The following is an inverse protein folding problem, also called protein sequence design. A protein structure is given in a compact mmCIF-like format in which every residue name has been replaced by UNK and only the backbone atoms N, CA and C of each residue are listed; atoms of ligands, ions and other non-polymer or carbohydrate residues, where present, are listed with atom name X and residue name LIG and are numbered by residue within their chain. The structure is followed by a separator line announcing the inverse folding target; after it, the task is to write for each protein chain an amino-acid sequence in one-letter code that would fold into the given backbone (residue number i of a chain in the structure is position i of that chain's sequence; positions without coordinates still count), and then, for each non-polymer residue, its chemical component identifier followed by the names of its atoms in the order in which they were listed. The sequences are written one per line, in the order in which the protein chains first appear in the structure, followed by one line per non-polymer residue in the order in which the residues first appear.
data_IF_127650597063
#
_entry.id   IF_127650597063
#
_cell.length_a   1.000
_cell.length_b   1.000
_cell.length_c   1.000
_cell.angle_alpha   90.00
_cell.angle_beta   90.00
_cell.angle_gamma   90.00
#
_symmetry.space_group_name_H-M   'P 1'
#
loop_
_entity.id
_entity.type
_entity.pdbx_description
1 polymer ?
#
# COMPACT_ATOMS: atom_id res chain seq x y z
N UNK A 1 1.94 7.45 23.32
CA UNK A 1 2.91 8.26 22.00
C UNK A 1 2.97 9.12 22.31
N UNK A 2 4.25 9.63 22.48
CA UNK A 2 5.21 10.81 22.89
C UNK A 2 5.93 11.22 21.71
N UNK A 3 7.09 12.17 22.40
CA UNK A 3 7.37 12.90 20.83
C UNK A 3 8.68 11.75 20.47
N UNK A 4 9.26 11.49 21.01
CA UNK A 4 10.47 10.32 20.49
C UNK A 4 9.88 9.29 19.61
N UNK A 5 8.70 8.89 20.17
CA UNK A 5 8.42 7.80 19.54
C UNK A 5 7.38 8.10 17.92
N UNK A 6 6.71 9.51 18.01
CA UNK A 6 6.61 10.06 16.56
C UNK A 6 8.00 10.41 15.85
N UNK A 7 9.08 10.66 16.27
CA UNK A 7 9.97 10.99 15.97
C UNK A 7 10.92 9.45 15.25
N UNK A 8 10.84 8.36 16.09
CA UNK A 8 11.33 7.38 15.06
C UNK A 8 10.54 6.75 14.10
N UNK A 9 9.30 7.09 14.42
CA UNK A 9 8.20 6.29 13.25
C UNK A 9 8.85 7.07 12.20
N UNK A 10 8.77 8.56 11.92
CA UNK A 10 9.48 9.60 10.71
C UNK A 10 10.34 8.79 10.51
N UNK A 11 11.88 8.41 11.21
CA UNK A 11 12.97 7.99 10.89
C UNK A 11 12.68 7.06 9.92
N UNK A 12 11.66 6.16 10.47
CA UNK A 12 11.64 4.52 9.94
C UNK A 12 11.04 4.98 8.37
N UNK A 13 9.33 5.73 8.43
CA UNK A 13 8.95 6.12 7.08
C UNK A 13 10.16 6.40 6.43
N UNK A 14 11.14 7.40 6.52
CA UNK A 14 11.66 8.02 5.49
C UNK A 14 13.34 6.67 4.69
N UNK A 15 13.10 6.04 6.13
CA UNK A 15 14.47 4.62 5.66
C UNK A 15 14.08 4.14 6.97
N UNK A 16 13.01 2.70 6.54
CA UNK A 16 12.72 2.04 7.10
C UNK A 16 13.76 0.25 7.38
N UNK A 17 15.03 0.92 6.84
CA UNK A 17 16.36 0.28 6.98
C UNK A 17 17.45 0.81 7.80
N UNK A 18 17.01 2.20 8.56
CA UNK A 18 18.03 2.67 9.28
C UNK A 18 18.18 1.89 10.41
N UNK A 19 19.31 1.38 10.49
CA UNK A 19 20.23 1.27 11.37
C UNK A 19 20.01 1.30 13.37
N UNK A 20 19.74 0.75 14.04
CA UNK A 20 19.43 0.68 15.59
C UNK A 20 20.51 1.74 15.87
N UNK A 21 21.46 1.83 15.52
CA UNK A 21 22.50 2.57 16.14
C UNK A 21 22.05 4.55 15.80
N UNK A 22 22.14 4.59 14.68
CA UNK A 22 21.26 5.40 13.76
C UNK A 22 20.10 6.50 14.78
N UNK A 23 19.02 5.19 14.77
CA UNK A 23 18.30 5.35 15.51
C UNK A 23 18.29 6.30 16.96
N UNK A 24 19.08 5.34 17.43
CA UNK A 24 19.51 6.06 18.87
C UNK A 24 20.08 7.42 19.08
N UNK A 25 21.13 7.40 17.91
CA UNK A 25 22.03 8.84 17.90
C UNK A 25 20.99 10.08 17.45
N UNK A 26 19.81 9.93 16.93
CA UNK A 26 18.91 10.78 16.38
C UNK A 26 18.42 10.82 17.38
N UNK A 27 17.74 10.35 18.70
CA UNK A 27 16.86 10.42 19.77
C UNK A 27 17.16 10.95 20.73
N UNK A 28 18.62 10.63 20.78
CA UNK A 28 19.20 10.41 22.28
C UNK A 28 19.31 9.77 23.35
N UNK A 29 18.91 8.24 23.12
CA UNK A 29 18.80 7.51 23.67
C UNK A 29 19.86 6.23 23.76
N UNK A 30 19.94 5.30 24.59
CA UNK A 30 20.34 4.13 24.11
C UNK A 30 19.58 3.08 22.84
N UNK A 31 20.62 2.71 22.58
CA UNK A 31 20.03 1.42 21.56
C UNK A 31 18.86 0.07 21.87
N UNK A 32 19.56 -0.11 23.15
CA UNK A 32 18.34 -1.19 23.94
C UNK A 32 16.84 -0.18 24.25
N UNK A 33 17.20 1.05 25.01
CA UNK A 33 15.56 1.91 25.15
C UNK A 33 14.99 1.83 23.50
N UNK A 34 15.87 2.27 22.47
CA UNK A 34 15.16 2.62 20.96
C UNK A 34 14.27 1.19 20.68
N UNK A 35 14.92 0.46 20.77
CA UNK A 35 14.78 -1.30 20.60
C UNK A 35 13.52 -1.24 21.48
N UNK A 36 13.10 -1.47 22.35
CA UNK A 36 12.44 -1.45 23.21
C UNK A 36 11.12 -0.68 22.47
N UNK A 37 11.21 0.90 22.53
CA UNK A 37 10.13 1.66 21.98
C UNK A 37 9.97 1.22 20.92
N UNK A 38 10.26 0.60 19.87
CA UNK A 38 9.74 0.12 18.47
C UNK A 38 9.04 -1.33 18.52
N UNK A 39 9.48 -2.02 19.50
CA UNK A 39 8.71 -3.52 19.60
C UNK A 39 7.26 -3.31 20.13
N UNK A 40 7.30 -2.00 21.25
CA UNK A 40 5.61 -1.86 21.80
C UNK A 40 4.99 -0.96 20.63
N UNK A 41 5.45 -0.35 19.61
CA UNK A 41 4.60 0.41 18.75
C UNK A 41 4.57 -0.50 17.70
N UNK A 42 5.30 -1.91 17.48
CA UNK A 42 4.63 -3.24 16.78
C UNK A 42 4.04 -3.88 17.31
N UNK A 43 4.02 -4.09 18.53
CA UNK A 43 3.20 -4.66 19.32
C UNK A 43 1.53 -3.92 19.24
N UNK A 44 1.51 -2.97 19.69
CA UNK A 44 0.36 -1.96 19.57
C UNK A 44 -0.16 -1.62 18.06
N UNK A 45 0.16 -2.54 17.13
CA UNK A 45 0.17 -2.00 15.58
C UNK A 45 0.00 -0.79 15.27
N UNK A 46 0.76 0.17 15.77
CA UNK A 46 1.18 1.02 15.62
C UNK A 46 1.91 1.06 14.18
N UNK A 47 2.88 0.46 14.26
CA UNK A 47 3.63 -0.08 12.93
C UNK A 47 3.29 -0.92 12.68
N UNK A 48 3.04 -1.21 11.41
CA UNK A 48 1.90 -2.59 10.75
C UNK A 48 3.09 -3.22 10.42
N UNK A 49 4.06 -2.70 9.68
CA UNK A 49 5.30 -3.73 9.53
C UNK A 49 6.02 -2.76 8.72
N UNK A 50 6.85 -3.94 7.91
CA UNK A 50 8.10 -2.62 6.85
C UNK A 50 7.90 -3.15 5.28
N UNK A 51 7.30 -2.45 4.62
CA UNK A 51 7.07 -3.26 3.19
C UNK A 51 8.83 -2.25 2.25
N UNK A 52 8.84 -3.01 0.88
CA UNK A 52 9.78 -2.46 -0.03
C UNK A 52 8.99 -1.65 -1.01
N UNK A 53 9.44 -0.60 -1.52
CA UNK A 53 8.96 0.32 -2.33
C UNK A 53 9.84 0.26 -3.74
N UNK A 54 8.75 -0.57 -5.04
CA UNK A 54 9.23 -0.76 -5.74
C UNK A 54 9.10 -0.11 -6.89
N UNK A 55 10.08 0.07 -7.80
CA UNK A 55 9.68 0.50 -9.20
C UNK A 55 9.41 -0.59 -10.11
N UNK A 56 8.08 -0.12 -10.10
CA UNK A 56 7.08 -1.31 -11.22
C UNK A 56 7.64 -0.93 -12.76
N UNK A 57 7.84 -0.37 -13.50
CA UNK A 57 8.44 -0.04 -14.13
C UNK A 57 9.58 -0.73 -14.88
N UNK A 58 10.58 -1.14 -13.42
CA UNK A 58 11.56 -1.60 -14.10
C UNK A 58 11.14 -3.12 -13.78
N UNK A 59 10.53 -3.46 -13.14
CA UNK A 59 10.34 -4.73 -13.06
C UNK A 59 9.15 -5.24 -14.47
N UNK A 60 9.02 -4.26 -15.06
CA UNK A 60 8.14 -4.83 -16.58
C UNK A 60 6.67 -4.56 -16.65
N UNK A 61 6.51 -3.85 -15.58
CA UNK A 61 4.61 -3.42 -15.33
C UNK A 61 4.53 -2.24 -15.63
N UNK A 62 4.42 -1.97 -16.79
CA UNK A 62 4.41 -0.46 -17.58
C UNK A 62 3.20 -0.16 -17.63
N UNK A 63 2.18 -0.27 -17.15
CA UNK A 63 0.97 -0.09 -16.45
C UNK A 63 0.30 -0.32 -15.79
N UNK A 64 0.25 1.15 -14.80
CA UNK A 64 -0.52 1.23 -13.60
C UNK A 64 -1.98 1.89 -13.95
N UNK A 65 -2.64 1.40 -13.58
CA UNK A 65 -4.77 1.83 -13.34
C UNK A 65 -4.93 2.06 -11.72
N UNK A 66 -5.97 2.52 -12.22
CA UNK A 66 -7.04 2.91 -10.65
C UNK A 66 -8.26 2.24 -11.33
N UNK A 67 -8.63 1.04 -10.73
CA UNK A 67 -9.93 0.50 -11.52
C UNK A 67 -10.70 0.85 -10.32
N UNK A 68 -12.41 2.01 -10.28
CA UNK A 68 -13.52 1.75 -9.49
C UNK A 68 -14.53 0.20 -9.72
N UNK A 69 -15.05 -0.19 -8.83
CA UNK A 69 -15.88 -1.64 -9.24
C UNK A 69 -16.83 -0.70 -8.18
N UNK A 70 -17.81 -1.76 -9.02
CA UNK A 70 -19.16 -1.57 -7.94
C UNK A 70 -19.28 -2.70 -7.70
N UNK A 71 -19.41 -3.59 -6.64
CA UNK A 71 -19.35 -4.99 -5.98
C UNK A 71 -20.79 -4.64 -5.22
N UNK A 72 -22.04 -5.51 -5.90
CA UNK A 72 -22.88 -6.23 -5.11
C UNK A 72 -22.79 -7.00 -3.80
N UNK A 73 -23.42 -6.23 -2.85
CA UNK A 73 -23.28 -6.93 -1.46
C UNK A 73 -23.06 -8.62 -1.31
N UNK A 74 -23.61 -9.34 -2.69
CA UNK A 74 -24.20 -10.65 -2.64
C UNK A 74 -23.18 -11.30 -3.51
N UNK A 75 -22.56 -10.72 -3.69
CA UNK A 75 -20.94 -10.77 -4.53
C UNK A 75 -19.76 -10.85 -3.46
N UNK A 76 -19.68 -9.97 -2.57
CA UNK A 76 -18.44 -9.61 -1.34
C UNK A 76 -17.62 -11.11 -1.44
N UNK A 77 -19.23 -12.23 -0.48
CA UNK A 77 -18.03 -13.10 -0.37
C UNK A 77 -17.23 -14.24 -1.57
N UNK A 78 -17.59 -13.78 -3.10
CA UNK A 78 -16.64 -13.97 -4.40
C UNK A 78 -15.31 -13.27 -4.21
N UNK A 79 -15.76 -12.39 -4.69
CA UNK A 79 -14.83 -10.93 -4.78
C UNK A 79 -13.51 -11.23 -3.67
N UNK A 80 -13.90 -11.03 -2.32
CA UNK A 80 -12.34 -11.04 -1.87
C UNK A 80 -11.66 -12.00 -1.80
N UNK A 81 -11.86 -13.07 -2.05
CA UNK A 81 -11.00 -14.38 -2.19
C UNK A 81 -10.64 -14.32 -3.40
N UNK A 82 -10.92 -13.77 -4.73
CA UNK A 82 -10.56 -13.22 -5.75
C UNK A 82 -9.28 -12.28 -5.94
N UNK A 83 -9.65 -11.37 -5.40
CA UNK A 83 -9.18 -10.27 -5.38
C UNK A 83 -7.38 -10.95 -4.40
N UNK A 84 -7.79 -11.46 -3.68
CA UNK A 84 -6.01 -12.26 -2.96
C UNK A 84 -5.28 -12.85 -3.85
N UNK A 85 -5.93 -13.76 -4.87
CA UNK A 85 -5.41 -14.40 -5.62
C UNK A 85 -4.78 -13.85 -6.79
N UNK A 86 -4.55 -12.37 -7.01
CA UNK A 86 -4.42 -11.67 -8.46
C UNK A 86 -3.10 -10.87 -8.00
N UNK A 87 -1.70 -11.31 -7.79
CA UNK A 87 -0.86 -10.85 -7.94
C UNK A 87 -0.68 -9.47 -8.70
N UNK A 88 -1.33 -8.88 -9.47
CA UNK A 88 -1.12 -7.86 -10.02
C UNK A 88 -2.00 -6.36 -9.41
N UNK A 89 -2.89 -7.08 -8.43
CA UNK A 89 -3.79 -5.94 -7.77
C UNK A 89 -2.67 -5.65 -6.57
N UNK A 90 -2.21 -4.18 -6.24
CA UNK A 90 -1.09 -3.47 -5.38
C UNK A 90 -1.97 -3.85 -4.25
N UNK A 91 -3.44 -2.52 -4.53
CA UNK A 91 -4.18 -2.17 -3.25
C UNK A 91 -5.49 -2.73 -3.90
N UNK A 92 -6.58 -2.97 -2.98
CA UNK A 92 -7.62 -2.87 -2.90
C UNK A 92 -8.71 -2.21 -1.75
N UNK A 93 -9.29 -1.30 -2.01
CA UNK A 93 -10.10 0.04 -0.87
C UNK A 93 -11.58 -0.39 -0.95
N UNK A 94 -12.46 -0.54 0.16
CA UNK A 94 -13.75 -0.03 0.24
C UNK A 94 -13.83 1.14 0.41
N UNK A 95 -14.53 1.44 -0.73
CA UNK A 95 -14.82 3.32 -0.38
C UNK A 95 -16.28 3.34 -0.39
N UNK A 96 -16.76 4.73 -0.07
CA UNK A 96 -17.58 5.12 -0.44
C UNK A 96 -18.20 6.26 -1.63
N UNK A 97 -19.41 6.03 -2.01
CA UNK A 97 -19.92 6.77 -3.43
C UNK A 97 -20.57 5.86 -4.35
N UNK A 98 -20.49 6.28 -5.62
CA UNK A 98 -20.69 5.51 -6.82
C UNK A 98 -20.62 3.97 -6.50
N UNK A 99 -18.96 3.45 -6.15
CA UNK A 99 -18.40 2.19 -6.75
C UNK A 99 -17.96 1.83 -5.08
N UNK A 100 -17.89 0.81 -4.84
CA UNK A 100 -17.62 0.38 -3.37
C UNK A 100 -16.52 -0.36 -3.10
N UNK A 101 -15.31 -0.29 -4.60
CA UNK A 101 -14.38 -0.68 -4.10
C UNK A 101 -12.95 -0.19 -5.46
N UNK A 102 -12.05 0.26 -4.85
CA UNK A 102 -11.12 1.40 -5.39
C UNK A 102 -9.58 0.76 -5.77
N UNK A 103 -9.95 0.05 -6.85
CA UNK A 103 -8.06 -0.93 -6.64
C UNK A 103 -7.01 0.04 -7.39
N UNK A 104 -5.96 -0.60 -7.26
CA UNK A 104 -4.75 -0.14 -8.05
C UNK A 104 -3.91 -1.35 -8.47
N UNK A 105 -3.54 -1.32 -9.85
CA UNK A 105 -3.72 -2.80 -10.33
C UNK A 105 -1.71 -2.60 -11.07
N UNK A 106 -0.95 -3.28 -11.84
CA UNK A 106 -0.20 -2.96 -12.50
C UNK A 106 0.24 -4.23 -13.29
N UNK A 107 0.49 -3.81 -14.67
CA UNK A 107 0.52 -4.71 -15.58
C UNK A 107 1.85 -4.63 -16.82
N UNK A 108 1.63 -5.61 -17.11
CA UNK A 108 3.39 -5.23 -18.40
C UNK A 108 2.33 -4.34 -19.78
N UNK A 109 0.94 -5.06 -20.19
CA UNK A 109 0.59 -4.03 -21.24
C UNK A 109 -0.76 -4.04 -20.83
N UNK A 110 -1.32 -3.08 -21.84
CA UNK A 110 -2.75 -2.67 -21.77
C UNK A 110 -3.55 -3.77 -21.93
N UNK A 111 -3.17 -5.00 -23.00
CA UNK A 111 -3.92 -6.20 -23.04
C UNK A 111 -4.61 -7.15 -22.41
N UNK A 112 -3.58 -6.96 -20.84
CA UNK A 112 -3.36 -7.76 -20.11
C UNK A 112 -4.58 -7.30 -18.90
N UNK A 113 -4.42 -5.84 -18.76
CA UNK A 113 -5.89 -5.02 -17.83
C UNK A 113 -6.74 -5.34 -18.69
N UNK A 114 -6.97 -5.15 -19.91
CA UNK A 114 -8.20 -5.51 -20.62
C UNK A 114 -8.65 -6.69 -20.30
N UNK A 115 -8.15 -7.91 -20.48
CA UNK A 115 -8.77 -9.33 -19.59
C UNK A 115 -8.59 -9.09 -18.18
N UNK A 116 -7.89 -8.41 -17.39
CA UNK A 116 -8.19 -8.14 -16.06
C UNK A 116 -9.44 -7.77 -15.54
N UNK A 117 -10.15 -6.21 -16.39
CA UNK A 117 -11.21 -5.75 -16.21
C UNK A 117 -12.32 -6.73 -16.38
N UNK A 118 -11.90 -7.53 -17.77
CA UNK A 118 -13.23 -8.46 -18.00
C UNK A 118 -13.35 -9.25 -17.09
N UNK A 119 -12.30 -9.75 -15.98
CA UNK A 119 -12.86 -10.48 -15.29
C UNK A 119 -13.44 -9.75 -13.76
N UNK A 120 -13.09 -8.87 -13.64
CA UNK A 120 -13.73 -7.89 -12.75
C UNK A 120 -15.32 -7.44 -13.32
N UNK A 121 -15.50 -7.27 -14.40
CA UNK A 121 -16.95 -6.71 -14.65
C UNK A 121 -17.92 -7.91 -14.25
N UNK A 122 -17.54 -9.31 -14.01
CA UNK A 122 -18.70 -10.46 -13.73
C UNK A 122 -19.17 -10.03 -12.07
N UNK A 123 -18.29 -9.48 -11.44
CA UNK A 123 -18.48 -8.97 -9.88
C UNK A 123 -19.62 -7.46 -9.72
N UNK A 124 -19.12 -6.52 -11.13
CA UNK A 124 -20.19 -5.62 -11.54
C UNK A 124 -19.47 -4.26 -12.20
N UNK A 125 -20.16 -3.22 -12.23
CA UNK A 125 -19.79 -2.16 -13.16
C UNK A 125 -18.22 -1.87 -12.77
N UNK A 126 -17.78 -1.48 -13.87
CA UNK A 126 -15.78 -1.27 -13.48
C UNK A 126 -15.81 0.39 -14.25
N UNK A 127 -14.86 1.42 -13.97
CA UNK A 127 -14.59 2.43 -14.39
C UNK A 127 -12.83 2.72 -14.13
N UNK A 128 -11.93 2.52 -15.42
CA UNK A 128 -10.49 2.26 -15.35
C UNK A 128 -9.97 3.79 -15.54
N UNK A 129 -9.00 3.90 -14.53
CA UNK A 129 -8.00 5.74 -15.15
C UNK A 129 -6.81 5.06 -15.18
N UNK A 130 -5.91 5.70 -16.42
CA UNK A 130 -4.44 4.83 -16.23
C UNK A 130 -3.95 6.20 -15.95
N UNK A 131 -2.73 5.65 -15.00
CA UNK A 131 -1.65 6.63 -14.25
C UNK A 131 -0.88 7.06 -15.53
N UNK A 132 -0.80 8.44 -15.61
CA UNK A 132 -0.09 8.82 -17.34
C UNK A 132 1.37 9.14 -16.64
N UNK A 133 1.23 9.63 -15.39
CA UNK A 133 2.97 10.04 -15.38
C UNK A 133 2.51 9.92 -13.20
N UNK A 134 4.14 8.85 -12.57
CA UNK A 134 3.93 8.94 -10.98
C UNK A 134 4.62 9.69 -10.67
N UNK A 135 4.18 10.90 -9.98
CA UNK A 135 4.79 12.25 -8.80
C UNK A 135 4.96 10.98 -7.32
N UNK A 136 5.94 10.82 -7.26
CA UNK A 136 6.67 10.92 -6.07
C UNK A 136 5.60 11.43 -4.78
N UNK A 137 5.08 10.82 -3.99
CA UNK A 137 4.72 11.54 -2.33
C UNK A 137 5.51 11.92 -1.90
N UNK A 138 5.16 13.24 -1.48
CA UNK A 138 5.88 14.11 -0.48
C UNK A 138 6.69 12.74 0.74
N UNK A 139 6.93 13.46 1.47
CA UNK A 139 7.72 12.67 2.75
C UNK A 139 6.33 13.44 4.02
N UNK A 140 5.49 12.69 4.29
CA UNK A 140 4.52 12.90 5.61
C UNK A 140 5.42 12.85 6.97
N UNK A 141 5.01 14.65 7.61
CA UNK A 141 5.94 14.48 9.07
C UNK A 141 4.19 14.22 9.46
N UNK A 142 4.94 13.34 10.77
CA UNK A 142 3.72 13.01 12.00
C UNK A 142 2.88 14.48 12.58
#
# INVERSE_FOLDING_TARGET
MDKIDKKLITLLQNNARMPLKALAENVFLSSPAVSARIERLEKEEIIEGYVVKINQIKLGYHITAFINLEVAPVQKPEFYPFIKTCPNVVECNCVTGNYSMLLKVVFPSTMELDTFIGQLQKFGRTSTQLSLIHISEPTRPL
#
